data_IF_810972674062
#
_entry.id   IF_810972674062
#
_cell.length_a   1.000
_cell.length_b   1.000
_cell.length_c   1.000
_cell.angle_alpha   90.00
_cell.angle_beta   90.00
_cell.angle_gamma   90.00
#
_symmetry.space_group_name_H-M   'P 1'
#
loop_
_entity.id
_entity.type
_entity.pdbx_description
1 polymer ?
#
# COMPACT_ATOMS: atom_id res chain seq x y z
N UNK A 1 -22.39 -24.76 54.04
CA UNK A 1 -21.29 -24.65 53.02
C UNK A 1 -22.33 -24.61 51.84
N UNK A 2 -21.63 -24.08 50.76
CA UNK A 2 -21.70 -24.07 49.41
C UNK A 2 -22.85 -24.19 48.44
N UNK A 3 -23.56 -23.81 47.25
CA UNK A 3 -22.64 -23.04 46.51
C UNK A 3 -23.60 -22.19 45.64
N UNK A 4 -22.88 -20.91 45.42
CA UNK A 4 -23.47 -20.07 44.47
C UNK A 4 -23.20 -20.33 43.30
N UNK A 5 -23.76 -20.87 42.10
CA UNK A 5 -23.68 -20.45 40.61
C UNK A 5 -22.63 -19.26 39.88
N UNK A 6 -21.62 -19.29 39.53
CA UNK A 6 -21.35 -17.97 39.08
C UNK A 6 -21.44 -17.85 37.79
N UNK A 7 -22.18 -16.47 37.33
CA UNK A 7 -22.97 -15.83 35.89
C UNK A 7 -21.69 -16.58 35.00
N UNK A 8 -22.20 -17.86 34.25
CA UNK A 8 -21.18 -17.90 32.92
C UNK A 8 -21.75 -16.60 31.65
N UNK A 9 -20.94 -15.52 31.27
CA UNK A 9 -21.14 -14.61 30.06
C UNK A 9 -19.66 -14.47 29.63
N UNK A 10 -19.25 -15.12 28.70
CA UNK A 10 -18.00 -14.60 27.67
C UNK A 10 -18.23 -14.81 26.29
N UNK A 11 -18.82 -15.50 25.73
CA UNK A 11 -18.62 -15.52 24.21
C UNK A 11 -19.62 -14.95 23.51
N UNK A 12 -20.78 -14.66 23.85
CA UNK A 12 -21.24 -12.80 23.00
C UNK A 12 -20.87 -12.00 22.94
N UNK A 13 -19.97 -11.39 23.70
CA UNK A 13 -19.52 -10.19 24.10
C UNK A 13 -18.04 -10.08 22.84
N UNK A 14 -17.45 -11.15 22.96
CA UNK A 14 -16.33 -11.27 22.54
C UNK A 14 -16.94 -11.15 20.84
N UNK A 15 -17.71 -11.91 20.35
CA UNK A 15 -17.41 -12.46 18.92
C UNK A 15 -18.64 -11.58 18.41
N UNK A 16 -19.54 -10.10 19.08
CA UNK A 16 -20.10 -9.18 18.38
C UNK A 16 -18.56 -7.61 18.67
N UNK A 17 -17.77 -7.84 19.41
CA UNK A 17 -16.69 -7.21 19.96
C UNK A 17 -15.78 -7.36 17.99
N UNK A 18 -15.23 -8.74 17.78
CA UNK A 18 -14.68 -9.04 16.53
C UNK A 18 -15.60 -8.68 15.56
N UNK A 19 -16.76 -8.47 15.14
CA UNK A 19 -17.54 -8.13 14.21
C UNK A 19 -17.94 -6.57 14.32
N UNK A 20 -17.54 -6.12 15.09
CA UNK A 20 -17.38 -4.42 15.28
C UNK A 20 -16.08 -4.12 14.67
N UNK A 21 -15.00 -4.93 15.31
CA UNK A 21 -13.95 -4.20 14.62
C UNK A 21 -13.33 -4.88 13.28
N UNK A 22 -13.83 -6.12 12.57
CA UNK A 22 -14.54 -6.64 11.01
C UNK A 22 -14.86 -5.43 10.42
N UNK A 23 -15.98 -4.38 10.70
CA UNK A 23 -16.66 -3.62 10.18
C UNK A 23 -16.53 -2.34 10.18
N UNK A 24 -15.90 -2.08 11.22
CA UNK A 24 -14.98 -0.45 11.45
C UNK A 24 -14.10 -0.24 10.50
N UNK A 25 -14.63 0.62 10.42
CA UNK A 25 -13.89 2.00 9.44
C UNK A 25 -13.58 3.06 9.80
N UNK A 26 -12.71 4.15 9.42
CA UNK A 26 -12.42 5.58 9.76
C UNK A 26 -12.13 6.31 8.58
N UNK A 27 -13.00 7.17 8.56
CA UNK A 27 -12.99 8.65 7.08
C UNK A 27 -11.88 9.34 7.91
N UNK A 28 -11.04 10.37 7.25
CA UNK A 28 -10.34 11.35 7.57
C UNK A 28 -10.47 11.93 6.39
N UNK A 29 -10.71 13.58 6.17
CA UNK A 29 -10.84 14.56 4.97
C UNK A 29 -9.56 15.58 5.49
N UNK A 30 -9.09 15.97 4.01
CA UNK A 30 -8.43 17.35 4.03
C UNK A 30 -8.93 18.12 4.29
N UNK A 31 -8.35 19.35 5.10
CA UNK A 31 -8.67 20.79 5.66
C UNK A 31 -9.53 21.55 4.53
N UNK A 32 -9.25 21.15 3.40
CA UNK A 32 -9.79 22.05 2.43
C UNK A 32 -11.07 21.18 2.08
N UNK A 33 -10.91 19.97 1.80
CA UNK A 33 -12.12 18.90 1.71
C UNK A 33 -11.72 18.58 -0.02
N UNK A 34 -10.61 19.11 -0.09
CA UNK A 34 -10.12 18.18 -1.51
C UNK A 34 -9.92 16.92 -1.95
N UNK A 35 -9.57 15.83 -0.36
CA UNK A 35 -9.70 14.39 -0.50
C UNK A 35 -10.51 13.96 0.93
N UNK A 36 -10.68 13.26 0.61
CA UNK A 36 -11.23 12.38 1.60
C UNK A 36 -10.92 10.61 2.03
N UNK A 37 -10.14 9.87 2.78
CA UNK A 37 -9.83 8.91 2.68
C UNK A 37 -10.59 7.90 4.10
N UNK A 38 -10.69 6.71 3.46
CA UNK A 38 -11.30 5.22 4.39
C UNK A 38 -10.39 4.52 4.65
N UNK A 39 -10.11 4.46 6.07
CA UNK A 39 -9.37 2.79 6.45
C UNK A 39 -10.09 1.86 7.12
N UNK A 40 -9.76 0.76 7.35
CA UNK A 40 -9.61 -0.22 7.82
C UNK A 40 -9.19 -0.31 9.22
N UNK A 41 -9.22 -1.17 10.25
CA UNK A 41 -8.88 -1.34 11.27
C UNK A 41 -7.49 -1.98 11.54
N UNK A 42 -7.20 -2.44 10.24
CA UNK A 42 -5.69 -2.79 9.70
C UNK A 42 -4.34 -1.86 9.30
N UNK A 43 -5.66 -0.32 9.03
CA UNK A 43 -5.07 0.59 8.82
C UNK A 43 -4.63 0.76 7.24
N UNK A 44 -5.42 -0.52 6.42
CA UNK A 44 -5.64 -0.40 4.96
C UNK A 44 -6.35 0.62 4.48
N UNK A 45 -6.01 1.25 3.42
CA UNK A 45 -7.36 2.22 2.87
C UNK A 45 -8.15 1.54 1.83
N UNK A 46 -9.64 1.87 2.11
CA UNK A 46 -10.28 0.89 1.82
C UNK A 46 -11.45 1.50 0.67
N UNK A 47 -11.13 3.27 0.63
CA UNK A 47 -11.90 4.45 -0.05
C UNK A 47 -10.81 5.26 -0.38
N UNK A 48 -10.77 6.23 -1.10
CA UNK A 48 -10.11 7.45 -1.94
C UNK A 48 -11.30 8.13 -2.61
N UNK A 49 -11.61 9.62 -2.01
CA UNK A 49 -12.14 10.43 -3.23
C UNK A 49 -11.44 11.47 -2.94
N UNK A 50 -11.47 12.57 -3.93
CA UNK A 50 -10.78 13.41 -4.54
C UNK A 50 -12.25 14.07 -4.98
N UNK A 51 -12.28 15.29 -4.31
CA UNK A 51 -13.69 16.34 -4.65
C UNK A 51 -13.15 17.36 -5.98
N UNK A 52 -13.74 18.27 -6.16
CA UNK A 52 -13.44 18.81 -7.30
C UNK A 52 -12.72 20.24 -6.30
N UNK A 53 -12.55 20.37 -5.50
CA UNK A 53 -11.57 21.32 -4.83
C UNK A 53 -10.49 21.13 -5.68
N UNK A 54 -9.22 19.78 -5.78
CA UNK A 54 -8.60 19.71 -6.12
C UNK A 54 -8.29 20.00 -7.35
N UNK A 55 -9.40 20.28 -8.47
CA UNK A 55 -8.99 21.14 -9.58
C UNK A 55 -7.72 21.66 -9.57
N UNK A 56 -8.02 22.81 -8.43
CA UNK A 56 -7.32 24.18 -8.50
C UNK A 56 -5.62 23.54 -7.70
N UNK A 57 -5.53 22.49 -7.58
CA UNK A 57 -4.22 22.40 -6.77
C UNK A 57 -3.60 21.36 -8.21
N UNK A 58 -2.43 21.33 -7.78
CA UNK A 58 -1.12 20.72 -8.54
C UNK A 58 -1.15 19.43 -8.25
N UNK A 59 -1.16 18.25 -9.16
CA UNK A 59 -0.72 17.31 -8.97
C UNK A 59 0.31 16.92 -7.60
N UNK A 60 1.37 17.41 -7.14
CA UNK A 60 2.11 17.24 -5.69
C UNK A 60 1.03 17.26 -4.80
N UNK A 61 0.42 18.58 -4.78
CA UNK A 61 -0.10 19.08 -3.68
C UNK A 61 -1.56 17.99 -3.11
N UNK A 62 -1.83 17.78 -4.52
CA UNK A 62 -2.99 16.62 -4.48
C UNK A 62 -2.69 15.10 -3.98
N UNK A 63 -0.80 14.77 -4.04
CA UNK A 63 -0.34 13.81 -3.58
C UNK A 63 0.19 13.81 -2.06
N UNK A 64 0.70 15.11 -1.75
CA UNK A 64 0.58 15.37 -0.29
C UNK A 64 -0.77 15.92 0.15
N UNK A 65 -1.68 16.28 0.10
CA UNK A 65 -2.87 16.02 0.44
C UNK A 65 -3.26 14.62 1.06
N UNK A 66 -3.20 13.71 0.13
CA UNK A 66 -3.26 12.44 0.29
C UNK A 66 -2.88 11.71 1.51
N UNK A 67 -1.21 11.79 1.30
CA UNK A 67 -0.54 11.23 2.34
C UNK A 67 -0.79 11.55 3.45
N UNK A 68 -1.14 12.90 4.03
CA UNK A 68 -1.50 13.70 5.22
C UNK A 68 -2.69 13.25 5.61
N UNK A 69 -3.65 13.02 4.87
CA UNK A 69 -5.42 12.41 5.26
C UNK A 69 -5.08 10.96 5.70
N UNK A 70 -4.34 10.49 4.45
CA UNK A 70 -4.40 8.89 4.93
C UNK A 70 -3.71 8.60 6.25
N UNK A 71 -2.68 9.57 6.94
CA UNK A 71 -1.88 9.47 8.03
C UNK A 71 -3.03 9.49 8.99
N UNK A 72 -3.45 10.80 9.18
CA UNK A 72 -4.45 10.73 10.12
C UNK A 72 -5.63 10.46 9.97
N UNK A 73 -5.83 9.17 9.12
CA UNK A 73 -7.16 8.32 9.13
C UNK A 73 -6.62 6.98 9.90
N UNK A 74 -5.04 6.42 9.50
CA UNK A 74 -4.79 5.47 10.31
C UNK A 74 -4.46 5.57 11.16
N UNK A 75 -3.89 6.89 12.08
CA UNK A 75 -4.05 7.27 13.50
C UNK A 75 -5.30 7.28 13.88
N UNK A 76 -6.31 8.04 13.79
CA UNK A 76 -7.70 7.78 13.87
C UNK A 76 -8.48 6.00 14.04
N UNK A 77 -7.82 5.30 13.01
CA UNK A 77 -8.10 3.65 13.01
C UNK A 77 -7.32 2.92 14.28
N UNK A 78 -6.07 3.15 14.42
CA UNK A 78 -5.40 3.16 15.75
C UNK A 78 -6.02 3.23 16.81
N UNK A 79 -6.26 4.02 17.28
CA UNK A 79 -6.81 4.57 18.43
C UNK A 79 -8.30 4.12 18.79
N UNK A 80 -9.48 4.10 17.57
CA UNK A 80 -10.63 3.47 17.81
C UNK A 80 -10.60 2.07 18.01
N UNK A 81 -9.72 1.18 17.09
CA UNK A 81 -9.40 -0.13 17.87
C UNK A 81 -8.73 -0.53 18.71
N UNK A 82 -7.96 0.75 19.24
CA UNK A 82 -7.34 0.69 20.87
C UNK A 82 -8.57 0.88 21.90
N UNK A 83 -9.44 2.01 21.63
CA UNK A 83 -10.53 1.82 22.57
C UNK A 83 -11.90 0.74 22.57
N UNK A 84 -11.87 0.04 21.28
CA UNK A 84 -12.69 -0.77 20.93
C UNK A 84 -12.23 -2.05 22.06
N UNK A 85 -11.19 -2.60 21.87
CA UNK A 85 -9.97 -3.36 22.77
C UNK A 85 -9.87 -3.37 23.91
N UNK A 86 -9.84 -1.87 24.47
CA UNK A 86 -9.43 -1.61 26.05
C UNK A 86 -10.20 -2.99 27.13
N UNK A 87 -11.49 -3.15 27.34
CA UNK A 87 -11.98 -4.37 28.34
C UNK A 87 -11.60 -5.55 27.93
N UNK A 88 -10.29 -5.87 26.83
CA UNK A 88 -10.01 -7.40 26.98
C UNK A 88 -8.88 -7.48 27.59
N UNK A 89 -8.30 -6.25 28.17
CA UNK A 89 -6.75 -6.17 28.86
C UNK A 89 -6.00 -6.46 27.33
N UNK A 90 -4.04 -6.48 27.85
CA UNK A 90 -3.03 -6.58 26.74
C UNK A 90 -2.94 -8.29 26.19
N UNK A 91 -4.35 -8.76 25.79
CA UNK A 91 -3.79 -10.39 25.72
C UNK A 91 -3.80 -10.76 24.10
N UNK A 92 -2.82 -10.34 23.47
CA UNK A 92 -3.27 -10.80 22.15
C UNK A 92 -2.83 -10.16 20.84
N UNK A 93 -1.91 -11.03 20.27
CA UNK A 93 -1.69 -10.19 18.29
C UNK A 93 -2.07 -8.92 17.99
N UNK A 94 -3.61 -8.76 18.35
CA UNK A 94 -4.13 -7.59 17.66
C UNK A 94 -3.53 -6.43 18.66
N UNK A 95 -3.49 -6.62 19.77
CA UNK A 95 -3.10 -5.40 20.52
C UNK A 95 -1.63 -5.07 20.96
N UNK A 96 -0.56 -6.04 20.33
CA UNK A 96 0.14 -6.17 19.82
C UNK A 96 0.72 -5.29 18.38
N UNK A 97 -0.10 -5.51 17.45
CA UNK A 97 0.43 -5.14 16.06
C UNK A 97 -0.77 -3.58 16.20
N UNK A 98 -1.94 -3.44 16.48
CA UNK A 98 -1.92 -1.82 17.16
C UNK A 98 -0.97 -1.12 17.91
N UNK A 99 -0.49 -1.43 19.13
CA UNK A 99 0.96 -0.85 19.57
C UNK A 99 1.62 -0.66 18.43
N UNK A 100 2.11 -1.39 17.63
CA UNK A 100 3.36 -1.13 16.94
C UNK A 100 2.12 0.30 15.96
N UNK A 101 1.13 -0.04 15.30
CA UNK A 101 0.89 1.18 14.42
C UNK A 101 0.44 2.46 14.89
N UNK A 102 0.12 2.95 16.29
CA UNK A 102 0.82 4.12 16.97
C UNK A 102 2.08 4.21 17.40
N UNK A 103 3.06 3.76 17.49
CA UNK A 103 4.27 4.21 17.60
C UNK A 103 4.83 4.26 15.69
N UNK A 104 4.34 3.89 14.57
CA UNK A 104 4.82 4.14 13.36
C UNK A 104 4.40 5.47 12.81
N UNK A 105 5.56 6.02 13.03
CA UNK A 105 5.48 7.56 12.12
C UNK A 105 6.11 7.47 10.72
N UNK A 106 5.40 7.52 9.57
CA UNK A 106 5.73 7.16 8.45
C UNK A 106 7.07 8.24 8.04
N UNK A 107 7.88 8.01 8.11
CA UNK A 107 8.76 8.87 7.09
C UNK A 107 9.06 9.32 5.53
N UNK A 108 7.63 9.91 5.32
CA UNK A 108 7.70 9.97 3.77
C UNK A 108 8.80 11.01 2.82
N UNK A 109 9.84 10.48 2.33
CA UNK A 109 10.49 11.24 1.61
C UNK A 109 9.87 12.69 0.63
N UNK A 110 10.08 13.75 1.69
CA UNK A 110 9.93 14.68 0.82
C UNK A 110 10.48 14.38 -0.45
N UNK A 111 10.15 14.14 -1.31
CA UNK A 111 10.36 13.91 -2.87
C UNK A 111 10.87 15.55 -3.86
N UNK A 112 10.82 16.33 -2.73
CA UNK A 112 11.12 17.56 -3.50
C UNK A 112 12.49 17.95 -3.37
N UNK A 113 12.89 17.13 -4.49
CA UNK A 113 14.33 17.20 -5.15
C UNK A 113 13.71 18.30 -6.63
N UNK A 114 14.20 19.45 -6.63
CA UNK A 114 13.54 20.40 -7.24
C UNK A 114 13.94 19.59 -9.04
N UNK A 115 13.26 19.04 -9.40
CA UNK A 115 12.96 18.65 -10.73
C UNK A 115 13.50 19.89 -11.63
N UNK A 116 14.92 19.84 -11.86
CA UNK A 116 15.53 20.84 -12.48
C UNK A 116 14.85 21.53 -13.56
N UNK A 117 14.20 22.62 -14.21
CA UNK A 117 13.44 23.23 -15.41
C UNK A 117 13.97 21.81 -16.50
N UNK A 118 13.37 21.52 -16.98
CA UNK A 118 13.71 20.52 -18.26
C UNK A 118 13.69 21.80 -19.23
N UNK A 119 15.25 21.56 -19.79
CA UNK A 119 15.00 22.63 -20.97
C UNK A 119 14.25 22.33 -21.65
N UNK A 120 13.59 23.21 -22.22
CA UNK A 120 12.50 23.89 -23.27
C UNK A 120 12.91 23.20 -24.59
N UNK A 121 12.44 21.40 -24.95
CA UNK A 121 12.73 20.52 -26.26
C UNK A 121 12.58 22.14 -27.39
N UNK A 122 13.62 22.17 -27.97
CA UNK A 122 14.08 23.00 -29.10
C UNK A 122 13.03 21.88 -30.04
N UNK A 123 11.90 22.98 -30.72
CA UNK A 123 10.95 22.11 -31.56
C UNK A 123 11.79 21.45 -32.34
N UNK A 124 12.14 19.86 -32.61
CA UNK A 124 13.21 19.36 -33.67
C UNK A 124 12.72 19.77 -35.15
N UNK A 125 13.85 20.62 -35.71
CA UNK A 125 13.55 20.74 -36.82
C UNK A 125 13.02 19.62 -37.72
N UNK A 126 11.90 19.85 -38.64
CA UNK A 126 11.74 19.00 -39.66
C UNK A 126 12.72 18.84 -40.60
N UNK A 127 13.14 17.37 -40.18
CA UNK A 127 14.23 16.85 -40.78
C UNK A 127 13.70 16.07 -40.98
N UNK A 128 13.21 15.22 -42.29
CA UNK A 128 12.68 14.25 -43.02
C UNK A 128 12.74 13.08 -42.00
N UNK A 129 11.79 12.23 -41.14
CA UNK A 129 11.70 11.07 -40.73
C UNK A 129 11.35 10.09 -42.05
N UNK A 130 11.81 9.41 -43.08
CA UNK A 130 12.07 8.77 -43.46
C UNK A 130 10.96 7.44 -43.06
N UNK A 131 9.87 7.39 -43.10
CA UNK A 131 9.29 6.22 -42.26
C UNK A 131 10.11 5.07 -42.80
N UNK A 132 10.99 4.06 -42.44
CA UNK A 132 11.10 2.86 -43.05
C UNK A 132 9.96 1.80 -43.47
N UNK A 133 10.63 1.95 -44.34
CA UNK A 133 9.09 0.87 -44.97
C UNK A 133 9.45 -0.35 -44.81
N UNK A 134 8.36 -1.35 -44.14
CA UNK A 134 8.24 -2.47 -42.95
C UNK A 134 7.99 -3.37 -44.07
N UNK A 135 8.10 -3.15 -45.22
CA UNK A 135 7.57 -4.39 -46.14
C UNK A 135 8.51 -5.28 -46.60
N UNK A 136 9.58 -5.62 -45.77
CA UNK A 136 10.49 -6.42 -46.16
C UNK A 136 9.39 -7.74 -45.75
N UNK A 137 9.69 -8.86 -46.61
CA UNK A 137 9.20 -10.42 -46.67
C UNK A 137 10.28 -10.93 -45.82
N UNK A 138 9.41 -11.93 -45.16
CA UNK A 138 10.20 -12.48 -44.19
C UNK A 138 11.37 -13.16 -44.63
N UNK A 139 12.40 -12.76 -44.06
CA UNK A 139 13.86 -13.59 -43.76
C UNK A 139 13.85 -15.33 -42.95
N UNK A 140 14.24 -15.64 -44.02
CA UNK A 140 14.12 -17.48 -43.48
C UNK A 140 15.20 -17.78 -42.37
N UNK A 141 14.88 -18.70 -41.56
CA UNK A 141 15.54 -19.04 -40.51
C UNK A 141 17.01 -19.57 -39.96
N UNK A 142 17.42 -18.68 -39.06
CA UNK A 142 18.57 -18.61 -38.51
C UNK A 142 18.60 -18.69 -37.02
N UNK A 143 18.99 -20.25 -36.64
CA UNK A 143 19.81 -20.74 -35.30
C UNK A 143 18.69 -20.28 -34.08
N UNK A 144 18.12 -21.64 -33.33
CA UNK A 144 17.44 -21.87 -31.91
C UNK A 144 19.14 -21.39 -31.50
N UNK A 145 18.40 -20.22 -30.21
CA UNK A 145 19.50 -20.40 -28.81
C UNK A 145 18.75 -21.60 -28.51
N UNK A 146 20.29 -22.70 -27.64
CA UNK A 146 20.73 -23.75 -27.39
C UNK A 146 19.27 -24.21 -26.29
N UNK A 147 18.78 -25.51 -26.36
CA UNK A 147 17.73 -25.84 -25.25
C UNK A 147 17.82 -25.54 -24.09
N UNK A 148 17.59 -24.70 -23.41
CA UNK A 148 17.42 -24.60 -21.85
C UNK A 148 17.59 -25.91 -20.67
N UNK A 149 18.83 -25.62 -20.37
CA UNK A 149 18.98 -26.51 -19.38
C UNK A 149 17.65 -26.96 -18.47
N UNK A 150 17.22 -28.64 -18.25
CA UNK A 150 15.77 -28.80 -17.58
C UNK A 150 15.93 -28.50 -16.51
N UNK A 151 15.21 -28.36 -15.78
CA UNK A 151 15.03 -28.22 -14.15
C UNK A 151 16.01 -29.16 -13.80
N UNK A 152 15.76 -30.63 -14.19
CA UNK A 152 16.19 -31.75 -14.16
C UNK A 152 17.75 -31.91 -14.04
N UNK A 153 18.42 -31.21 -15.25
CA UNK A 153 20.38 -31.14 -15.29
C UNK A 153 20.41 -30.11 -14.36
N UNK A 154 20.10 -28.77 -13.76
CA UNK A 154 19.90 -28.15 -12.90
C UNK A 154 20.19 -29.22 -11.11
N UNK A 155 19.62 -30.03 -11.33
CA UNK A 155 19.68 -30.76 -9.80
C UNK A 155 20.93 -31.49 -9.72
N UNK A 156 20.91 -31.85 -11.04
CA UNK A 156 22.10 -33.07 -11.11
C UNK A 156 23.03 -32.71 -10.82
N UNK A 157 23.72 -31.31 -11.44
CA UNK A 157 24.80 -30.62 -11.69
C UNK A 157 25.35 -30.44 -10.42
N UNK A 158 24.56 -30.60 -9.10
CA UNK A 158 25.29 -30.30 -7.68
C UNK A 158 25.05 -29.08 -7.89
N UNK A 159 24.75 -28.10 -6.09
CA UNK A 159 24.82 -26.81 -5.56
C UNK A 159 25.87 -26.05 -5.85
N UNK A 160 27.01 -25.18 -7.29
CA UNK A 160 27.82 -24.50 -7.34
C UNK A 160 27.72 -23.27 -6.55
N UNK A 161 27.61 -23.62 -5.27
CA UNK A 161 28.16 -22.22 -4.61
C UNK A 161 29.29 -21.32 -5.24
N UNK A 162 29.11 -20.11 -5.47
CA UNK A 162 30.16 -19.39 -5.54
C UNK A 162 30.23 -18.28 -4.56
N UNK A 163 31.19 -18.67 -4.16
CA UNK A 163 31.51 -18.12 -3.07
C UNK A 163 32.23 -16.35 -3.42
N UNK A 164 31.23 -15.38 -3.84
CA UNK A 164 32.11 -14.31 -3.72
C UNK A 164 30.67 -12.85 -3.11
N UNK A 165 30.64 -13.12 -1.76
CA UNK A 165 30.50 -11.88 -0.88
C UNK A 165 31.06 -11.98 0.08
#
# INVERSE_FOLDING_TARGET
MADKPAPKKPANDREAMVEALATLSVDASSPDGAVSVSVNTDGVMTRLRVSEAASRMSPAEIADAVMRTYQEAQQGSAKRSAELMAPLGNAGYLTDRLRWRLGFTPSFQQTGEPVAPVPPRTPASTENVVLKDRSAEPAGPEEQPEPAETDDQYYEQGLRYNPSW
#
